data_IF_531911756561
#
_entry.id   IF_531911756561
#
_cell.length_a   1.000
_cell.length_b   1.000
_cell.length_c   1.000
_cell.angle_alpha   90.00
_cell.angle_beta   90.00
_cell.angle_gamma   90.00
#
_symmetry.space_group_name_H-M   'P 1'
#
loop_
_entity.id
_entity.type
_entity.pdbx_description
1 polymer ?
#
# COMPACT_ATOMS: atom_id res chain seq x y z
N UNK A 1 9.08 4.15 -9.77
CA UNK A 1 9.50 3.05 -9.80
C UNK A 1 8.53 2.21 -8.29
N UNK A 2 8.55 0.59 -9.21
CA UNK A 2 7.71 0.14 -8.30
C UNK A 2 9.28 -1.32 -8.34
N UNK A 3 9.58 -1.80 -7.54
CA UNK A 3 10.52 -2.60 -6.49
C UNK A 3 9.96 -3.91 -6.14
N UNK A 4 10.55 -5.08 -6.46
CA UNK A 4 10.13 -6.34 -6.09
C UNK A 4 11.37 -7.33 -5.94
N UNK A 5 11.70 -8.30 -5.25
CA UNK A 5 12.59 -9.10 -5.12
C UNK A 5 12.63 -9.87 -6.61
N UNK A 6 14.17 -10.55 -6.59
CA UNK A 6 14.26 -11.28 -8.23
C UNK A 6 12.91 -12.59 -8.00
N UNK A 7 12.53 -12.60 -6.95
CA UNK A 7 11.32 -13.79 -7.23
C UNK A 7 9.92 -12.96 -7.51
N UNK A 8 10.27 -11.69 -7.72
CA UNK A 8 8.52 -10.94 -7.52
C UNK A 8 7.81 -10.71 -6.20
N UNK A 9 8.58 -10.95 -5.02
CA UNK A 9 8.05 -10.81 -3.49
C UNK A 9 7.98 -8.97 -3.26
N UNK A 10 7.35 -8.77 -2.71
CA UNK A 10 7.45 -7.91 -1.49
C UNK A 10 8.62 -7.13 -1.48
N UNK A 11 9.36 -6.15 -1.35
CA UNK A 11 10.78 -5.81 -1.09
C UNK A 11 10.77 -5.20 0.59
N UNK A 12 11.37 -5.68 1.83
CA UNK A 12 11.05 -5.35 2.99
C UNK A 12 11.39 -3.83 3.29
N UNK A 13 11.42 -3.45 4.48
CA UNK A 13 11.67 -2.12 4.62
C UNK A 13 12.88 -1.29 4.71
N UNK A 14 14.25 -2.61 5.08
CA UNK A 14 15.62 -2.09 5.09
C UNK A 14 15.73 -2.28 3.83
N UNK A 15 15.54 -3.07 2.90
CA UNK A 15 15.66 -2.96 1.44
C UNK A 15 15.27 -1.65 0.74
N UNK A 16 14.07 -1.24 1.71
CA UNK A 16 13.68 -0.23 0.80
C UNK A 16 14.06 1.00 0.85
N UNK A 17 14.69 1.18 2.04
CA UNK A 17 15.44 2.10 2.65
C UNK A 17 17.21 2.12 2.06
N UNK A 18 17.79 0.92 1.64
CA UNK A 18 18.92 0.97 0.66
C UNK A 18 18.63 1.49 -0.86
N UNK A 19 17.65 1.12 -1.36
CA UNK A 19 17.15 1.29 -2.82
C UNK A 19 16.89 2.94 -2.63
N UNK A 20 16.25 3.35 -1.96
CA UNK A 20 15.79 5.00 -1.97
C UNK A 20 17.64 5.58 -1.49
N UNK A 21 18.43 5.02 -1.06
CA UNK A 21 19.68 5.24 -0.58
C UNK A 21 20.09 5.17 -1.87
N UNK A 22 20.09 4.33 -2.55
CA UNK A 22 20.79 3.85 -4.61
C UNK A 22 19.99 5.17 -5.27
N UNK A 23 18.75 5.68 -5.04
CA UNK A 23 18.38 6.40 -5.49
C UNK A 23 18.80 7.62 -5.81
N UNK A 24 19.39 8.09 -4.50
CA UNK A 24 19.97 9.29 -3.87
C UNK A 24 20.88 9.49 -4.49
N UNK A 25 22.14 8.39 -5.14
CA UNK A 25 23.44 8.51 -5.54
C UNK A 25 23.23 8.98 -7.30
N UNK A 26 21.72 8.83 -7.71
CA UNK A 26 21.38 9.69 -8.88
C UNK A 26 21.08 11.01 -9.25
N UNK A 27 20.47 11.37 -7.97
CA UNK A 27 19.39 12.31 -7.69
C UNK A 27 19.27 12.94 -6.63
N UNK A 28 18.69 14.02 -5.93
CA UNK A 28 18.71 14.33 -4.47
C UNK A 28 16.97 14.51 -4.40
N UNK A 29 16.62 14.54 -5.39
CA UNK A 29 15.16 14.84 -5.65
C UNK A 29 14.03 13.32 -5.76
N UNK A 30 14.29 12.78 -4.51
CA UNK A 30 13.77 11.45 -4.31
C UNK A 30 12.38 11.20 -3.86
N UNK A 31 11.21 11.36 -3.92
CA UNK A 31 9.94 11.00 -3.63
C UNK A 31 9.96 9.90 -2.88
N UNK A 32 9.63 9.11 -1.50
CA UNK A 32 9.58 7.97 -1.19
C UNK A 32 7.94 7.25 -1.42
N UNK A 33 7.73 6.56 -1.99
CA UNK A 33 6.08 6.13 -2.16
C UNK A 33 6.03 4.53 -1.31
N UNK A 34 6.22 4.51 -0.24
CA UNK A 34 6.26 3.17 0.37
C UNK A 34 4.67 2.80 0.19
N UNK A 35 5.12 1.19 0.08
CA UNK A 35 5.85 0.21 0.58
C UNK A 35 6.74 -0.08 -0.28
N UNK A 36 6.51 -0.12 -2.04
CA UNK A 36 7.44 -0.29 -2.68
C UNK A 36 7.44 0.63 -4.21
N UNK A 37 7.73 1.50 -4.11
CA UNK A 37 7.51 2.70 -4.76
C UNK A 37 8.26 4.20 -4.71
N UNK A 38 8.51 4.76 -5.63
CA UNK A 38 9.33 5.91 -5.53
C UNK A 38 8.76 6.76 -6.57
N UNK A 39 9.63 7.98 -6.46
CA UNK A 39 9.33 9.06 -7.70
C UNK A 39 10.97 9.65 -7.85
N UNK A 40 11.48 9.82 -8.63
CA UNK A 40 12.69 10.42 -8.69
C UNK A 40 13.14 11.41 -10.01
N UNK A 41 13.21 12.28 -9.66
CA UNK A 41 13.48 13.63 -10.77
C UNK A 41 14.62 13.35 -11.62
N UNK A 42 15.34 12.97 -12.26
CA UNK A 42 16.49 12.84 -12.81
C UNK A 42 17.42 14.26 -14.15
N UNK A 43 16.10 15.04 -13.52
CA UNK A 43 16.62 16.33 -14.88
C UNK A 43 17.71 17.08 -14.96
N UNK A 44 18.05 17.06 -13.61
CA UNK A 44 19.52 17.83 -12.99
C UNK A 44 20.51 16.51 -13.15
N UNK A 45 20.37 15.13 -13.14
CA UNK A 45 21.18 14.17 -13.50
C UNK A 45 22.19 13.97 -14.76
N UNK A 46 20.71 13.82 -15.86
CA UNK A 46 20.78 13.68 -17.59
C UNK A 46 22.39 14.13 -17.95
N UNK A 47 22.77 15.57 -17.62
CA UNK A 47 24.21 15.80 -17.98
C UNK A 47 25.11 15.35 -17.49
N UNK A 48 25.47 14.93 -15.91
CA UNK A 48 26.59 14.27 -15.19
C UNK A 48 26.52 12.77 -15.76
N UNK A 49 25.22 12.17 -15.80
CA UNK A 49 25.72 10.73 -16.52
C UNK A 49 25.63 11.12 -17.90
N UNK A 50 25.67 11.93 -19.17
CA UNK A 50 26.09 11.84 -20.48
C UNK A 50 24.57 10.57 -21.08
N UNK A 51 23.37 10.83 -20.57
CA UNK A 51 22.46 9.95 -20.65
C UNK A 51 20.85 10.15 -20.52
N UNK A 52 20.08 10.04 -21.86
CA UNK A 52 18.73 10.70 -21.25
C UNK A 52 17.83 9.56 -19.86
N UNK A 53 16.78 10.04 -19.41
CA UNK A 53 16.10 9.76 -18.92
C UNK A 53 15.99 7.94 -18.55
N UNK A 54 15.52 7.33 -19.99
CA UNK A 54 15.79 5.69 -20.13
C UNK A 54 17.13 5.03 -19.95
N UNK A 55 18.35 5.86 -20.34
CA UNK A 55 19.26 5.53 -19.89
C UNK A 55 19.65 5.35 -18.43
N UNK A 56 19.55 6.56 -18.04
CA UNK A 56 19.52 6.24 -16.30
C UNK A 56 18.47 5.65 -15.35
N UNK A 57 17.15 5.02 -16.20
CA UNK A 57 16.59 4.13 -15.81
C UNK A 57 16.91 2.95 -15.85
N UNK A 58 17.90 2.99 -16.99
CA UNK A 58 18.80 1.11 -17.34
C UNK A 58 19.84 1.11 -16.21
N UNK A 59 20.36 1.84 -15.93
CA UNK A 59 21.32 2.40 -14.77
C UNK A 59 20.90 1.99 -13.79
N UNK A 60 19.79 1.83 -13.14
CA UNK A 60 19.32 2.29 -11.88
C UNK A 60 18.71 0.48 -11.54
N UNK A 61 17.91 0.16 -12.54
CA UNK A 61 17.40 -1.43 -12.78
C UNK A 61 19.16 -1.93 -12.69
N UNK A 62 20.17 -1.61 -13.01
CA UNK A 62 21.30 -2.67 -13.28
C UNK A 62 21.66 -2.43 -11.83
N UNK A 63 21.96 -1.69 -11.44
CA UNK A 63 22.62 -1.48 -10.02
C UNK A 63 21.38 -2.08 -8.88
N UNK A 64 20.58 -1.52 -8.85
CA UNK A 64 19.65 -2.36 -8.02
C UNK A 64 19.47 -3.73 -8.41
N UNK A 65 19.57 -4.51 -9.22
CA UNK A 65 20.01 -5.83 -9.52
C UNK A 65 20.99 -6.57 -8.95
N UNK A 66 22.03 -5.60 -9.12
CA UNK A 66 23.51 -6.37 -9.01
C UNK A 66 24.03 -6.23 -7.29
N UNK A 67 23.49 -4.95 -6.72
CA UNK A 67 23.89 -4.83 -5.22
C UNK A 67 22.66 -5.37 -4.24
N UNK A 68 21.63 -5.21 -4.99
CA UNK A 68 20.13 -5.68 -3.66
C UNK A 68 19.67 -7.05 -4.19
N UNK A 69 19.26 -7.26 -5.29
CA UNK A 69 19.11 -8.64 -5.56
C UNK A 69 17.31 -8.27 -6.14
N UNK A 70 17.09 -6.63 -6.38
CA UNK A 70 15.50 -6.55 -6.64
C UNK A 70 15.55 -5.82 -8.19
N UNK A 71 14.79 -6.35 -8.64
CA UNK A 71 14.00 -6.27 -9.63
C UNK A 71 12.93 -4.88 -10.05
N UNK A 72 13.60 -3.82 -10.91
CA UNK A 72 13.04 -2.56 -10.94
C UNK A 72 11.46 -2.55 -12.03
N UNK A 73 10.76 -2.36 -11.54
CA UNK A 73 9.63 -1.67 -12.93
C UNK A 73 9.67 -0.21 -13.15
N UNK A 74 10.31 0.26 -14.23
CA UNK A 74 10.36 1.77 -14.20
C UNK A 74 9.87 2.29 -15.56
N UNK A 75 8.67 3.55 -15.05
CA UNK A 75 8.01 4.71 -15.81
C UNK A 75 8.75 5.30 -15.84
N UNK A 76 8.97 6.17 -17.26
CA UNK A 76 10.09 7.60 -17.66
C UNK A 76 8.34 8.54 -18.08
N UNK A 77 8.63 9.56 -17.98
CA UNK A 77 8.09 10.68 -18.30
C UNK A 77 8.19 11.84 -18.23
N UNK A 78 7.74 12.92 -19.13
CA UNK A 78 7.63 14.44 -18.49
C UNK A 78 7.39 14.88 -17.21
N UNK A 79 6.32 14.23 -16.44
CA UNK A 79 6.04 14.72 -15.11
C UNK A 79 5.47 13.45 -14.33
N UNK A 80 5.19 13.03 -12.95
CA UNK A 80 4.98 12.45 -12.53
C UNK A 80 3.87 11.82 -13.10
N UNK A 81 2.52 11.98 -13.31
CA UNK A 81 1.74 11.69 -13.43
C UNK A 81 1.99 10.22 -15.47
N UNK A 82 2.83 11.26 -16.00
CA UNK A 82 2.94 10.53 -17.25
C UNK A 82 3.87 9.05 -16.80
N UNK A 83 5.15 9.35 -15.57
CA UNK A 83 5.53 8.09 -15.02
C UNK A 83 5.01 7.01 -14.69
N UNK A 84 3.84 7.98 -13.97
CA UNK A 84 3.61 6.71 -12.68
C UNK A 84 2.32 5.45 -13.65
N UNK A 85 1.68 5.94 -14.99
CA UNK A 85 1.03 5.41 -16.14
C UNK A 85 1.98 3.99 -16.70
N UNK A 86 3.08 5.42 -17.14
CA UNK A 86 4.01 4.13 -17.70
C UNK A 86 5.15 3.12 -16.93
N UNK A 87 4.95 3.21 -15.82
CA UNK A 87 5.26 2.38 -14.58
C UNK A 87 4.35 1.57 -14.80
N UNK A 88 3.09 1.41 -14.38
CA UNK A 88 1.99 0.73 -14.82
C UNK A 88 1.96 -0.18 -15.89
N UNK A 89 1.89 0.21 -16.55
CA UNK A 89 2.49 -0.53 -18.13
C UNK A 89 3.69 -1.49 -18.61
N UNK A 90 4.92 -1.09 -17.63
CA UNK A 90 6.04 -1.68 -18.14
C UNK A 90 6.02 -2.57 -17.77
N UNK A 91 6.81 -3.58 -18.42
CA UNK A 91 6.49 -5.40 -17.94
C UNK A 91 7.19 -5.37 -16.67
N UNK A 92 7.33 -6.76 -16.07
CA UNK A 92 7.75 -7.11 -14.63
C UNK A 92 9.18 -6.51 -15.08
N UNK A 93 9.57 -6.05 -14.30
CA UNK A 93 11.43 -5.85 -14.23
C UNK A 93 11.96 -5.01 -15.21
N UNK A 94 10.96 -4.28 -16.36
CA UNK A 94 11.64 -3.26 -17.22
C UNK A 94 11.29 -2.40 -17.36
N UNK A 95 11.37 -1.55 -18.23
CA UNK A 95 11.65 -0.03 -18.43
C UNK A 95 10.44 0.60 -19.75
N UNK A 96 9.24 1.34 -18.99
CA UNK A 96 8.11 2.26 -20.39
C UNK A 96 8.74 3.07 -20.59
N UNK A 97 9.12 4.03 -21.59
CA UNK A 97 9.47 5.78 -21.18
C UNK A 97 8.37 6.25 -22.52
N UNK A 98 7.71 7.22 -22.08
CA UNK A 98 6.28 8.26 -22.56
C UNK A 98 7.56 9.04 -23.07
N UNK A 99 7.59 9.62 -24.30
CA UNK A 99 7.70 10.71 -24.62
C UNK A 99 8.03 12.09 -24.23
N UNK A 100 8.82 13.35 -23.84
CA UNK A 100 8.58 14.11 -23.54
C UNK A 100 7.20 15.35 -24.93
N UNK A 101 7.10 14.82 -25.78
CA UNK A 101 6.43 15.53 -26.52
C UNK A 101 5.31 15.62 -26.52
N UNK A 102 4.39 16.89 -26.49
CA UNK A 102 2.86 16.94 -26.04
C UNK A 102 1.63 16.11 -26.87
N UNK A 103 2.60 16.32 -27.75
CA UNK A 103 1.62 14.70 -28.98
C UNK A 103 1.56 13.84 -28.91
N UNK A 104 2.54 12.81 -28.82
CA UNK A 104 3.21 11.60 -28.13
C UNK A 104 2.23 11.16 -26.64
N UNK A 105 2.61 12.22 -25.83
CA UNK A 105 1.72 12.18 -24.67
C UNK A 105 0.10 12.52 -24.16
N UNK A 106 -0.41 13.21 -25.17
CA UNK A 106 -1.29 13.10 -25.87
C UNK A 106 -1.91 11.80 -26.10
N UNK A 107 -1.50 10.88 -27.28
CA UNK A 107 -1.79 9.98 -27.63
C UNK A 107 -1.61 8.69 -27.00
N UNK A 108 -0.60 8.79 -26.05
CA UNK A 108 0.04 7.70 -25.09
C UNK A 108 -1.28 8.14 -23.81
N UNK A 109 -1.95 8.59 -23.70
CA UNK A 109 -3.06 8.87 -22.91
C UNK A 109 -4.32 8.88 -23.31
N UNK A 110 -5.07 8.96 -24.74
CA UNK A 110 -6.13 9.08 -25.38
C UNK A 110 -7.37 8.23 -24.81
N UNK A 111 -6.98 6.58 -25.08
CA UNK A 111 -7.78 5.10 -24.85
C UNK A 111 -7.65 4.77 -23.57
N UNK A 112 -7.43 5.40 -22.63
CA UNK A 112 -7.07 5.21 -20.95
C UNK A 112 -8.11 5.61 -20.30
N UNK A 113 -8.49 4.46 -19.13
CA UNK A 113 -9.96 5.00 -19.46
C UNK A 113 -9.46 6.50 -17.50
N UNK A 114 -10.61 6.71 -17.53
CA UNK A 114 -10.11 8.11 -16.84
C UNK A 114 -10.12 7.70 -14.84
N UNK A 115 -10.17 6.59 -14.37
CA UNK A 115 -9.85 6.21 -13.74
C UNK A 115 -7.77 6.17 -13.58
N UNK A 116 -7.50 6.50 -14.66
CA UNK A 116 -5.97 6.39 -14.64
C UNK A 116 -5.23 7.50 -15.06
N UNK A 117 -6.17 8.71 -14.51
CA UNK A 117 -5.54 9.91 -14.27
C UNK A 117 -5.35 10.24 -12.89
N UNK A 118 -3.99 10.48 -12.85
CA UNK A 118 -3.54 10.69 -11.30
C UNK A 118 -5.00 11.82 -10.58
N UNK A 119 -5.45 11.11 -9.37
CA UNK A 119 -6.47 12.08 -8.23
C UNK A 119 -7.96 11.73 -8.69
N UNK A 120 -7.80 11.07 -9.83
CA UNK A 120 -9.38 10.68 -10.72
C UNK A 120 -9.48 9.00 -9.57
N UNK A 121 -10.23 9.53 -8.46
CA UNK A 121 -10.27 8.29 -7.69
C UNK A 121 -11.78 7.64 -8.46
N UNK A 122 -12.15 6.59 -7.83
CA UNK A 122 -13.50 5.38 -8.41
C UNK A 122 -15.08 6.28 -8.68
N UNK A 123 -14.76 7.40 -7.40
CA UNK A 123 -16.13 7.96 -7.22
C UNK A 123 -16.33 9.14 -8.49
N UNK A 124 -15.34 9.65 -8.75
CA UNK A 124 -14.91 11.11 -9.65
C UNK A 124 -15.01 10.19 -11.12
N UNK A 125 -14.48 8.62 -11.27
CA UNK A 125 -14.15 8.17 -12.45
C UNK A 125 -15.60 7.71 -12.81
N UNK A 126 -16.72 7.13 -11.62
CA UNK A 126 -18.00 6.95 -12.33
C UNK A 126 -19.10 8.04 -12.52
N UNK A 127 -18.73 9.29 -11.87
CA UNK A 127 -18.93 10.61 -12.43
C UNK A 127 -18.91 11.05 -13.54
N UNK A 128 -17.54 10.91 -14.11
CA UNK A 128 -17.30 11.09 -14.98
C UNK A 128 -18.32 10.36 -16.73
N UNK A 129 -17.74 8.77 -16.12
CA UNK A 129 -17.98 8.02 -17.05
C UNK A 129 -20.49 8.10 -17.32
N UNK A 130 -20.87 8.64 -16.09
CA UNK A 130 -22.22 9.46 -16.49
C UNK A 130 -22.20 10.26 -17.47
N UNK A 131 -21.43 10.93 -17.64
CA UNK A 131 -21.54 12.13 -19.08
C UNK A 131 -20.61 11.65 -20.11
N UNK A 132 -20.57 10.32 -20.65
CA UNK A 132 -20.02 9.69 -21.33
C UNK A 132 -18.51 10.20 -21.24
N UNK A 133 -17.47 10.25 -20.45
CA UNK A 133 -15.83 11.09 -20.14
C UNK A 133 -15.59 9.76 -19.59
N UNK A 134 -15.69 8.85 -19.96
CA UNK A 134 -15.25 7.14 -19.79
C UNK A 134 -13.65 7.26 -19.94
N UNK A 135 -13.22 7.77 -21.17
CA UNK A 135 -11.60 8.11 -21.42
C UNK A 135 -11.00 8.84 -21.44
N UNK A 136 -9.58 8.96 -21.38
CA UNK A 136 -9.22 10.35 -21.01
C UNK A 136 -8.78 11.24 -22.15
N UNK A 137 -9.04 10.42 -23.59
CA UNK A 137 -9.13 11.10 -24.97
C UNK A 137 -10.57 12.12 -25.01
N UNK A 138 -11.45 11.64 -24.48
CA UNK A 138 -13.16 12.48 -24.15
C UNK A 138 -12.74 13.29 -23.36
N UNK A 139 -12.55 13.36 -22.08
CA UNK A 139 -12.13 14.30 -21.18
C UNK A 139 -11.13 15.25 -21.74
N UNK A 140 -10.31 14.97 -22.60
CA UNK A 140 -9.31 16.12 -22.72
C UNK A 140 -9.82 17.25 -23.80
N UNK A 141 -11.04 16.14 -24.84
CA UNK A 141 -11.97 17.65 -26.05
C UNK A 141 -12.99 17.91 -25.18
N UNK A 142 -13.35 17.64 -23.71
CA UNK A 142 -14.36 18.63 -23.22
C UNK A 142 -14.36 19.56 -22.99
N UNK A 143 -15.03 20.55 -23.22
CA UNK A 143 -14.49 22.06 -22.63
C UNK A 143 -14.64 22.24 -21.18
N UNK A 144 -13.33 22.69 -20.65
CA UNK A 144 -12.57 22.69 -19.26
C UNK A 144 -14.21 23.33 -18.30
N UNK A 145 -15.19 24.09 -18.82
CA UNK A 145 -16.38 24.53 -18.02
C UNK A 145 -17.33 23.53 -17.92
N UNK A 146 -17.52 22.68 -18.68
CA UNK A 146 -17.92 21.17 -18.36
C UNK A 146 -17.70 20.23 -17.37
N UNK A 147 -16.12 19.87 -17.28
CA UNK A 147 -15.53 19.29 -16.00
C UNK A 147 -15.57 19.81 -15.05
N UNK A 148 -15.30 21.70 -14.83
CA UNK A 148 -15.78 22.64 -13.67
C UNK A 148 -17.40 22.37 -13.32
N UNK A 149 -18.40 22.09 -13.90
CA UNK A 149 -19.69 22.04 -13.70
C UNK A 149 -20.00 20.52 -12.85
N UNK A 150 -19.27 19.70 -13.26
CA UNK A 150 -19.22 18.03 -12.96
C UNK A 150 -18.77 17.77 -12.00
N UNK A 151 -17.60 18.56 -11.48
CA UNK A 151 -16.16 18.01 -10.78
C UNK A 151 -16.25 19.43 -9.80
N UNK A 152 -16.58 20.57 -9.76
CA UNK A 152 -16.64 21.73 -9.39
C UNK A 152 -14.95 22.20 -10.20
N UNK A 153 -14.83 23.60 -9.28
CA UNK A 153 -13.90 24.56 -10.22
C UNK A 153 -12.54 23.61 -10.01
N UNK A 154 -11.90 24.06 -9.05
CA UNK A 154 -10.70 23.42 -9.04
C UNK A 154 -10.59 21.93 -9.17
N UNK A 155 -11.26 20.97 -9.02
CA UNK A 155 -11.16 19.53 -9.42
C UNK A 155 -11.34 19.03 -11.34
N UNK A 156 -11.85 20.09 -11.72
CA UNK A 156 -12.56 20.24 -12.93
C UNK A 156 -11.12 20.25 -13.82
N UNK A 157 -10.30 21.59 -13.38
CA UNK A 157 -9.61 22.32 -13.75
C UNK A 157 -8.48 21.42 -14.12
N UNK A 158 -7.68 20.73 -12.72
CA UNK A 158 -7.06 19.20 -12.79
C UNK A 158 -7.34 18.38 -13.32
N UNK A 159 -8.43 17.50 -13.70
CA UNK A 159 -8.77 16.97 -14.25
C UNK A 159 -8.52 17.34 -16.05
N UNK A 160 -8.71 18.36 -16.40
CA UNK A 160 -8.86 19.09 -17.65
C UNK A 160 -7.18 19.10 -17.93
N UNK A 161 -6.27 19.42 -16.84
CA UNK A 161 -4.83 19.61 -17.62
C UNK A 161 -4.11 18.08 -17.63
N UNK A 162 -4.19 17.23 -16.49
CA UNK A 162 -4.06 16.16 -16.28
C UNK A 162 -4.73 15.07 -17.44
N UNK A 163 -5.56 15.41 -17.94
CA UNK A 163 -6.10 14.89 -19.34
C UNK A 163 -5.21 15.18 -20.74
N UNK A 164 -4.86 16.19 -20.28
CA UNK A 164 -3.66 16.48 -21.68
C UNK A 164 -2.67 16.62 -21.11
N UNK A 165 -2.30 15.76 -20.35
CA UNK A 165 -1.14 15.56 -19.67
C UNK A 165 -0.07 16.34 -19.17
N UNK A 166 -0.85 16.90 -18.60
CA UNK A 166 0.07 18.20 -17.73
C UNK A 166 -0.13 17.84 -16.85
N UNK A 167 0.92 17.75 -15.58
CA UNK A 167 0.82 17.69 -14.34
C UNK A 167 2.09 18.37 -13.76
N UNK A 168 1.79 19.58 -13.32
CA UNK A 168 2.24 20.56 -12.09
C UNK A 168 3.16 20.17 -10.81
N UNK A 169 2.42 19.16 -10.35
CA UNK A 169 3.00 18.39 -9.44
C UNK A 169 4.69 18.12 -8.93
N UNK A 170 5.47 18.63 -8.28
CA UNK A 170 6.63 18.10 -8.36
C UNK A 170 6.72 16.88 -7.57
N UNK A 171 7.70 16.34 -8.07
CA UNK A 171 8.23 15.40 -6.87
C UNK A 171 9.11 16.11 -5.70
N UNK A 172 8.47 15.64 -4.45
CA UNK A 172 9.03 16.56 -3.69
C UNK A 172 9.60 15.40 -2.49
N UNK A 173 11.29 16.03 -2.26
CA UNK A 173 11.88 15.03 -1.62
C UNK A 173 11.09 14.72 -0.36
N UNK A 174 11.00 12.87 0.17
CA UNK A 174 11.07 12.78 1.60
C UNK A 174 11.43 12.19 2.00
N UNK A 175 11.55 12.08 3.70
CA UNK A 175 12.00 10.34 4.03
C UNK A 175 10.96 9.22 4.03
N UNK A 176 11.28 8.25 4.17
CA UNK A 176 10.57 7.19 3.68
C UNK A 176 9.62 6.83 5.22
N UNK A 177 8.25 7.46 5.00
CA UNK A 177 7.25 6.95 5.60
C UNK A 177 7.43 6.33 6.74
N UNK A 178 8.38 6.30 8.20
CA UNK A 178 8.14 4.37 8.72
C UNK A 178 7.28 3.83 8.64
N UNK A 179 6.72 2.37 8.21
CA UNK A 179 5.76 1.85 8.30
C UNK A 179 6.19 0.58 8.67
N UNK A 180 4.96 -0.02 10.02
CA UNK A 180 5.12 -1.07 9.86
C UNK A 180 4.18 -2.08 9.45
N UNK A 181 4.54 -3.05 8.71
CA UNK A 181 3.48 -3.88 7.87
C UNK A 181 3.57 -5.65 8.45
N UNK A 182 2.35 -6.85 8.36
CA UNK A 182 2.24 -7.78 9.10
C UNK A 182 1.07 -8.21 7.59
N UNK A 183 1.29 -9.41 6.94
CA UNK A 183 0.60 -9.89 6.32
C UNK A 183 0.33 -11.45 6.10
N UNK A 184 -0.77 -12.14 6.14
CA UNK A 184 -1.56 -13.35 6.28
C UNK A 184 -1.90 -13.61 4.81
N UNK A 185 -1.44 -15.14 4.85
CA UNK A 185 -1.55 -15.55 3.26
C UNK A 185 -2.63 -16.73 3.61
N UNK A 186 -3.72 -17.15 2.99
CA UNK A 186 -4.81 -18.00 3.18
C UNK A 186 -4.00 -19.76 2.41
N UNK A 187 -3.94 -20.36 2.62
CA UNK A 187 -3.57 -22.21 2.53
C UNK A 187 -4.41 -22.23 0.74
N UNK A 188 -5.75 -21.31 0.96
CA UNK A 188 -7.08 -21.50 0.04
C UNK A 188 -7.71 -20.20 0.02
N UNK A 189 -8.25 -20.13 -0.92
CA UNK A 189 -9.08 -18.79 -1.42
C UNK A 189 -9.95 -18.69 -0.38
N UNK A 190 -10.47 -17.75 0.75
CA UNK A 190 -10.72 -18.08 1.75
C UNK A 190 -11.97 -16.78 1.33
N UNK A 191 -13.56 -17.68 2.01
CA UNK A 191 -14.58 -16.58 2.00
C UNK A 191 -15.29 -16.94 3.69
N UNK A 192 -14.84 -17.38 4.18
CA UNK A 192 -15.83 -17.22 5.57
C UNK A 192 -15.38 -15.95 6.33
N UNK A 193 -16.30 -15.13 6.54
CA UNK A 193 -15.58 -13.44 7.22
C UNK A 193 -15.12 -13.66 8.61
N UNK A 194 -15.76 -15.00 9.03
CA UNK A 194 -14.86 -15.71 10.94
C UNK A 194 -13.21 -15.46 10.48
N UNK A 195 -13.07 -16.50 9.62
CA UNK A 195 -11.91 -16.89 9.52
C UNK A 195 -11.24 -15.48 8.88
N UNK A 196 -11.52 -14.64 8.11
CA UNK A 196 -10.85 -13.51 7.89
C UNK A 196 -10.64 -12.04 9.05
N UNK A 197 -11.67 -12.16 9.71
CA UNK A 197 -11.78 -11.34 11.25
C UNK A 197 -10.47 -11.98 12.12
N UNK A 198 -10.32 -13.43 12.24
CA UNK A 198 -9.50 -14.04 13.27
C UNK A 198 -8.06 -13.87 12.77
N UNK A 199 -7.81 -13.65 11.00
CA UNK A 199 -6.82 -13.02 10.28
C UNK A 199 -5.98 -11.78 10.54
N UNK A 200 -7.47 -10.86 10.87
CA UNK A 200 -7.12 -9.42 10.93
C UNK A 200 -7.00 -9.23 12.24
N UNK A 201 -7.39 -10.21 13.55
CA UNK A 201 -7.40 -10.04 15.00
C UNK A 201 -5.51 -10.40 15.24
N UNK A 202 -4.80 -11.39 14.88
CA UNK A 202 -3.88 -12.21 14.69
C UNK A 202 -2.64 -10.59 13.61
N UNK A 203 -3.39 -10.43 12.84
CA UNK A 203 -2.68 -9.19 12.07
C UNK A 203 -2.39 -7.94 12.97
N UNK A 204 -3.30 -7.28 13.45
CA UNK A 204 -3.43 -5.86 14.30
C UNK A 204 -2.81 -6.40 15.49
N UNK A 205 -2.76 -7.58 16.70
CA UNK A 205 -1.59 -7.60 17.65
C UNK A 205 -0.59 -7.96 17.33
N UNK A 206 0.24 -8.53 15.91
CA UNK A 206 1.39 -8.72 15.43
C UNK A 206 2.28 -7.19 15.31
N UNK A 207 1.00 -6.32 14.62
CA UNK A 207 1.31 -5.04 14.46
C UNK A 207 1.81 -4.32 15.75
N UNK A 208 0.81 -4.41 16.60
CA UNK A 208 0.85 -3.45 17.97
C UNK A 208 2.16 -4.42 18.95
N UNK A 209 1.86 -5.63 18.69
CA UNK A 209 3.60 -6.28 19.42
C UNK A 209 4.98 -5.15 18.73
N UNK A 210 5.01 -5.31 17.48
CA UNK A 210 6.46 -4.67 16.67
C UNK A 210 6.08 -3.22 16.72
N UNK A 211 5.13 -2.47 16.85
CA UNK A 211 5.07 -1.00 17.04
C UNK A 211 5.80 -1.00 18.49
N UNK A 212 5.22 -1.39 19.75
CA UNK A 212 5.48 -1.36 21.09
C UNK A 212 7.14 -1.88 21.03
N UNK A 213 7.68 -2.71 20.58
CA UNK A 213 8.75 -3.51 20.46
C UNK A 213 9.63 -2.02 20.08
N UNK A 214 9.65 -1.12 19.11
CA UNK A 214 10.04 -0.17 18.21
C UNK A 214 10.12 1.13 19.17
N UNK A 215 9.02 1.21 20.25
CA UNK A 215 8.80 2.36 20.63
C UNK A 215 7.99 3.46 20.21
N UNK A 216 7.43 2.77 18.55
CA UNK A 216 6.43 3.62 18.29
C UNK A 216 5.18 3.21 17.85
N UNK A 217 4.10 4.12 17.56
CA UNK A 217 2.98 4.37 17.91
C UNK A 217 2.13 5.17 16.36
N UNK A 218 1.17 4.32 15.85
CA UNK A 218 0.91 4.84 14.26
C UNK A 218 -0.62 5.65 14.11
N UNK A 219 -0.27 6.74 13.37
CA UNK A 219 -1.33 7.43 13.26
C UNK A 219 -2.40 7.40 12.29
N UNK A 220 -2.02 6.62 11.34
CA UNK A 220 -3.06 5.80 10.29
C UNK A 220 -2.82 4.32 10.41
N UNK A 221 -3.96 3.37 9.87
CA UNK A 221 -3.89 1.57 9.33
C UNK A 221 -4.40 1.27 7.82
N UNK A 222 -3.62 0.83 7.51
CA UNK A 222 -4.13 0.59 6.02
C UNK A 222 -4.33 -0.75 6.07
N UNK A 223 -5.59 -1.61 5.30
CA UNK A 223 -5.95 -2.77 4.92
C UNK A 223 -5.73 -2.98 3.52
N UNK A 224 -4.74 -3.98 3.39
CA UNK A 224 -4.86 -4.10 1.99
C UNK A 224 -5.52 -5.84 1.54
N UNK A 225 -6.35 -5.86 0.83
CA UNK A 225 -6.41 -6.97 0.30
C UNK A 225 -6.57 -7.75 -1.24
N UNK A 226 -6.29 -9.33 -1.43
CA UNK A 226 -5.63 -9.36 -2.18
C UNK A 226 -6.36 -10.93 -2.75
N UNK A 227 -7.41 -10.73 -3.81
CA UNK A 227 -7.93 -11.71 -4.43
C UNK A 227 -7.44 -12.84 -5.07
N UNK A 228 -7.91 -13.88 -5.19
CA UNK A 228 -8.20 -15.11 -6.05
C UNK A 228 -7.54 -14.32 -7.48
N UNK A 229 -8.58 -13.56 -8.16
CA UNK A 229 -8.05 -12.82 -9.28
C UNK A 229 -6.61 -12.07 -9.66
N UNK A 230 -5.60 -11.83 -8.30
CA UNK A 230 -5.07 -11.61 -8.04
C UNK A 230 -4.99 -9.94 -8.17
N UNK A 231 -6.05 -9.13 -8.41
CA UNK A 231 -6.56 -7.92 -8.27
C UNK A 231 -6.39 -7.76 -7.03
N UNK A 232 -6.05 -6.48 -6.06
CA UNK A 232 -5.82 -5.45 -4.90
C UNK A 232 -6.54 -4.99 -4.50
N UNK A 233 -7.22 -4.44 -3.60
CA UNK A 233 -7.85 -3.36 -2.97
C UNK A 233 -7.25 -2.61 -1.44
N UNK A 234 -6.87 -1.61 -1.47
CA UNK A 234 -6.52 -1.17 -0.53
C UNK A 234 -6.98 0.16 0.35
N UNK A 235 -7.54 0.20 1.21
CA UNK A 235 -8.17 1.33 2.15
C UNK A 235 -7.06 1.58 3.43
N UNK A 236 -7.19 3.11 3.82
CA UNK A 236 -6.49 3.73 4.65
C UNK A 236 -7.52 4.47 5.32
N UNK A 237 -7.25 4.16 6.91
CA UNK A 237 -8.02 4.77 7.81
C UNK A 237 -7.10 5.51 8.74
N UNK A 238 -7.15 6.89 9.16
CA UNK A 238 -6.42 7.65 10.09
C UNK A 238 -7.40 7.93 11.35
N UNK A 239 -6.41 7.07 12.41
CA UNK A 239 -6.98 6.71 14.06
C UNK A 239 -7.30 8.25 14.62
N UNK A 240 -8.14 7.80 15.85
CA UNK A 240 -8.43 9.20 16.18
C UNK A 240 -7.54 10.28 17.10
N UNK A 241 -6.45 8.99 17.39
CA UNK A 241 -4.92 9.38 18.16
C UNK A 241 -3.61 8.02 17.64
N UNK A 242 -3.00 8.89 17.85
CA UNK A 242 -1.72 7.72 17.46
C UNK A 242 -1.83 6.74 18.73
N UNK A 243 -2.00 5.33 17.98
CA UNK A 243 -1.47 4.07 19.10
C UNK A 243 -1.42 3.28 18.88
N UNK A 244 -0.56 1.99 19.44
CA UNK A 244 0.04 1.22 19.47
C UNK A 244 -0.92 -0.06 20.16
N UNK A 245 -1.96 0.24 20.50
CA UNK A 245 -2.54 -0.53 21.90
C UNK A 245 -3.43 -1.78 20.72
N UNK A 246 -3.11 -2.98 20.55
CA UNK A 246 -3.71 -4.13 20.17
C UNK A 246 -5.19 -3.79 20.14
N UNK A 247 -6.23 -3.73 20.50
CA UNK A 247 -7.55 -3.44 20.43
C UNK A 247 -8.15 -2.26 19.65
N UNK A 248 -7.56 -1.15 19.85
CA UNK A 248 -7.87 -0.29 19.16
C UNK A 248 -7.15 -0.23 17.58
N UNK A 249 -6.63 -1.18 17.31
CA UNK A 249 -5.76 -1.74 16.18
C UNK A 249 -6.54 -2.45 15.50
N UNK A 250 -7.14 -3.53 16.35
CA UNK A 250 -7.84 -4.45 15.77
C UNK A 250 -9.63 -3.92 15.05
N UNK A 251 -10.27 -3.17 16.29
CA UNK A 251 -11.48 -2.24 15.79
C UNK A 251 -10.81 -1.35 14.69
N UNK A 252 -10.11 -0.82 14.25
CA UNK A 252 -9.54 -0.04 12.89
C UNK A 252 -9.85 -1.43 11.98
N UNK A 253 -8.92 -2.60 11.88
CA UNK A 253 -9.19 -3.07 10.76
C UNK A 253 -10.19 -3.93 10.70
N UNK A 254 -11.24 -3.93 11.50
CA UNK A 254 -12.78 -5.05 11.08
C UNK A 254 -13.45 -3.60 10.67
N UNK A 255 -13.41 -2.28 11.23
CA UNK A 255 -14.24 -1.27 10.19
C UNK A 255 -13.70 -1.04 9.19
N UNK A 256 -12.75 -0.85 8.35
CA UNK A 256 -11.72 -1.19 7.09
C UNK A 256 -12.49 -2.04 6.41
N UNK A 257 -12.02 -3.16 7.23
CA UNK A 257 -12.68 -4.95 6.30
C UNK A 257 -14.19 -4.53 6.19
N UNK A 258 -15.00 -3.82 7.39
CA UNK A 258 -16.46 -3.61 6.91
C UNK A 258 -16.94 -2.87 5.50
N UNK A 259 -15.94 -1.85 6.14
CA UNK A 259 -16.25 -1.10 4.70
C UNK A 259 -15.69 -1.35 3.36
N UNK A 260 -15.28 -2.50 3.21
CA UNK A 260 -14.70 -2.84 1.75
C UNK A 260 -16.28 -3.33 1.07
N UNK A 261 -16.82 -3.98 2.09
CA UNK A 261 -18.57 -4.91 1.58
C UNK A 261 -17.94 -6.40 0.91
N UNK A 262 -17.23 -6.91 1.20
CA UNK A 262 -16.69 -8.14 0.25
C UNK A 262 -17.75 -9.31 0.11
N UNK A 263 -18.88 -8.66 -0.19
CA UNK A 263 -20.17 -10.15 -0.53
C UNK A 263 -19.62 -10.92 -1.74
N UNK A 264 -19.23 -12.43 -1.07
CA UNK A 264 -19.13 -13.47 -1.44
C UNK A 264 -17.22 -13.43 -2.27
N UNK A 265 -16.46 -12.23 -1.93
CA UNK A 265 -15.32 -12.60 -2.33
C UNK A 265 -14.45 -13.63 -1.86
N UNK A 266 -13.28 -13.90 -2.60
CA UNK A 266 -12.53 -14.76 -2.64
C UNK A 266 -11.08 -14.19 -2.29
N UNK A 267 -11.00 -14.05 -0.63
CA UNK A 267 -9.53 -13.38 -0.48
C UNK A 267 -8.61 -14.55 -0.28
N UNK A 268 -7.60 -14.07 -1.12
CA UNK A 268 -6.07 -14.78 -0.93
C UNK A 268 -5.41 -14.36 0.10
N UNK A 269 -5.20 -13.41 0.31
CA UNK A 269 -4.14 -12.63 1.62
C UNK A 269 -5.00 -11.31 2.05
N UNK A 270 -4.47 -11.34 3.43
CA UNK A 270 -4.75 -9.81 3.82
C UNK A 270 -3.34 -9.22 4.72
N UNK A 271 -3.12 -7.98 4.63
CA UNK A 271 -2.22 -7.42 4.82
C UNK A 271 -2.57 -5.83 5.71
N UNK A 272 -2.17 -5.70 7.13
CA UNK A 272 -2.45 -4.82 7.36
C UNK A 272 -1.11 -3.54 7.85
N UNK A 273 -1.12 -2.63 7.76
CA UNK A 273 0.22 -1.98 7.50
C UNK A 273 0.00 -0.43 8.51
N UNK A 274 0.77 -0.11 9.71
CA UNK A 274 0.96 0.78 10.13
C UNK A 274 1.32 1.93 9.76
N UNK A 275 0.40 3.11 9.74
CA UNK A 275 1.36 3.97 8.86
C UNK A 275 1.57 5.53 9.21
N UNK A 276 2.38 6.14 9.56
CA UNK A 276 2.59 7.70 9.89
C UNK A 276 3.16 7.25 11.13
N UNK A 277 4.07 6.84 11.18
CA UNK A 277 4.32 6.38 13.04
C UNK A 277 5.15 7.50 13.59
N UNK A 278 5.14 7.42 14.78
CA UNK A 278 5.40 8.98 15.90
C UNK A 278 6.09 7.82 16.71
N UNK A 279 7.23 8.64 17.50
CA UNK A 279 6.94 8.02 18.71
C UNK A 279 6.02 7.95 19.88
N UNK A 280 6.13 6.77 20.54
CA UNK A 280 5.56 6.12 21.41
C UNK A 280 5.01 7.04 22.93
N UNK A 281 6.03 8.16 22.88
CA UNK A 281 5.74 9.27 23.66
C UNK A 281 4.11 10.44 23.16
N UNK A 282 4.37 10.69 22.31
CA UNK A 282 3.75 11.15 21.44
C UNK A 282 2.17 10.78 21.09
N UNK A 283 1.92 9.56 21.53
CA UNK A 283 1.03 8.81 21.56
C UNK A 283 0.12 9.68 22.93
N UNK A 284 -0.96 9.99 22.69
CA UNK A 284 -1.03 11.19 23.83
C UNK A 284 -2.52 9.87 24.56
N UNK A 285 -1.78 9.07 25.64
CA UNK A 285 -2.89 8.22 26.16
C UNK A 285 -4.11 8.40 26.88
N UNK A 286 -5.20 8.92 26.42
CA UNK A 286 -6.08 9.48 26.84
C UNK A 286 -6.64 8.34 27.90
N UNK A 287 -6.26 9.13 29.58
CA UNK A 287 -6.71 8.05 30.78
C UNK A 287 -7.74 7.63 30.68
N UNK A 288 -8.22 6.22 30.27
CA UNK A 288 -9.76 6.00 30.57
C UNK A 288 -9.80 5.86 31.74
N UNK A 289 -11.15 5.50 32.48
CA UNK A 289 -11.86 5.33 33.45
C UNK A 289 -12.40 3.52 33.39
N UNK A 290 -12.28 3.48 32.31
CA UNK A 290 -12.75 2.18 32.28
C UNK A 290 -11.23 0.81 32.71
N UNK A 291 -12.11 0.23 33.60
CA UNK A 291 -10.61 -0.86 34.18
C UNK A 291 -10.53 -1.61 33.43
N UNK A 292 -11.29 -2.23 31.85
CA UNK A 292 -11.49 -2.99 30.83
C UNK A 292 -9.90 -2.68 30.16
N UNK A 293 -9.79 -1.40 29.90
CA UNK A 293 -9.21 -0.82 28.70
C UNK A 293 -7.31 -0.89 29.85
N UNK A 294 -7.61 -0.79 30.93
CA UNK A 294 -6.37 -0.63 31.78
C UNK A 294 -5.66 -2.52 32.00
N UNK A 295 -6.88 -3.31 32.15
CA UNK A 295 -6.64 -4.54 32.26
C UNK A 295 -6.38 -5.07 30.85
N UNK A 296 -6.43 -4.67 29.70
CA UNK A 296 -5.96 -5.02 28.73
C UNK A 296 -4.73 -4.67 28.30
N UNK A 297 -4.02 -3.24 28.12
CA UNK A 297 -2.75 -2.86 28.78
C UNK A 297 -2.01 -3.36 29.16
N UNK A 298 -2.05 -4.42 31.00
CA UNK A 298 -1.59 -5.09 31.67
C UNK A 298 -1.39 -6.61 30.86
N UNK A 299 -2.27 -7.07 30.12
CA UNK A 299 -2.13 -8.53 29.20
C UNK A 299 -1.28 -7.95 28.37
N UNK A 300 -1.45 -7.01 27.40
CA UNK A 300 -0.54 -6.57 26.31
C UNK A 300 0.63 -7.15 26.95
N UNK A 301 1.34 -5.83 28.17
CA UNK A 301 2.63 -5.76 28.28
C UNK A 301 3.07 -7.33 29.08
N UNK A 302 2.26 -7.90 29.88
CA UNK A 302 2.32 -9.61 29.82
C UNK A 302 3.10 -10.14 28.84
N UNK A 303 2.00 -10.31 27.65
CA UNK A 303 2.05 -11.07 26.73
C UNK A 303 3.45 -10.51 25.94
N UNK A 304 3.45 -9.24 25.36
CA UNK A 304 4.81 -8.89 25.10
C UNK A 304 6.29 -9.47 25.58
N UNK A 305 6.19 -9.15 27.37
CA UNK A 305 7.64 -9.97 28.65
C UNK A 305 7.06 -11.78 27.72
N UNK A 306 6.60 -12.20 27.74
CA UNK A 306 6.16 -13.58 27.89
C UNK A 306 6.93 -13.90 26.47
N UNK A 307 6.60 -13.05 24.93
CA UNK A 307 7.14 -13.25 23.80
C UNK A 307 8.31 -13.00 23.63
N UNK A 308 9.13 -12.54 24.32
CA UNK A 308 10.44 -11.40 24.20
C UNK A 308 11.16 -12.64 25.15
N UNK A 309 11.06 -13.37 26.27
CA UNK A 309 11.62 -14.42 26.53
C UNK A 309 11.41 -15.69 26.23
N UNK A 310 10.28 -16.01 25.22
CA UNK A 310 10.32 -17.73 25.13
C UNK A 310 9.51 -17.56 23.41
N UNK A 311 9.54 -16.55 22.70
CA UNK A 311 9.38 -16.30 21.49
C UNK A 311 7.96 -15.54 20.88
N UNK A 312 8.03 -15.72 19.57
CA UNK A 312 7.09 -14.99 19.15
C UNK A 312 5.37 -15.64 19.28
N UNK A 313 5.85 -17.54 19.48
CA UNK A 313 4.60 -18.08 19.52
C UNK A 313 4.15 -18.16 21.07
N UNK A 314 4.74 -17.66 21.72
CA UNK A 314 4.65 -18.15 22.99
C UNK A 314 3.42 -17.54 24.05
N UNK A 315 2.54 -16.57 23.17
CA UNK A 315 1.25 -15.96 23.73
C UNK A 315 0.49 -15.42 22.45
N UNK A 316 -0.69 -15.56 22.49
CA UNK A 316 -1.41 -15.25 21.29
C UNK A 316 -2.59 -14.82 21.28
N UNK A 317 -4.02 -14.15 20.95
CA UNK A 317 -5.29 -13.92 21.91
C UNK A 317 -5.89 -15.68 21.22
N UNK A 318 -6.90 -15.59 22.05
CA UNK A 318 -7.21 -16.85 22.11
C UNK A 318 -8.32 -17.13 20.98
N UNK A 319 -9.00 -15.88 20.64
CA UNK A 319 -9.78 -15.92 19.35
C UNK A 319 -9.07 -16.00 18.31
N UNK A 320 -7.89 -16.10 18.40
CA UNK A 320 -6.92 -16.54 17.16
C UNK A 320 -6.57 -18.10 16.64
N UNK A 321 -6.69 -18.48 17.60
CA UNK A 321 -6.64 -19.83 17.53
C UNK A 321 -8.43 -20.44 16.95
N UNK A 322 -8.02 -21.25 15.67
CA UNK A 322 -9.19 -21.84 15.10
C UNK A 322 -9.80 -22.63 16.58
N UNK A 323 -10.84 -23.45 15.86
CA UNK A 323 -11.32 -24.03 16.94
C UNK A 323 -10.36 -25.27 17.26
N UNK A 324 -10.09 -25.89 18.03
CA UNK A 324 -9.98 -26.91 19.07
C UNK A 324 -9.87 -28.12 18.50
N UNK A 325 -9.46 -29.20 17.38
CA UNK A 325 -9.67 -30.04 17.11
C UNK A 325 -9.90 -30.50 18.24
N UNK A 326 -11.11 -31.07 19.10
CA UNK A 326 -10.89 -31.97 20.14
C UNK A 326 -11.16 -33.53 19.35
N UNK A 327 -9.92 -34.04 19.63
CA UNK A 327 -9.68 -35.45 19.31
C UNK A 327 -11.14 -36.03 20.04
N UNK A 328 -12.17 -36.58 19.22
CA UNK A 328 -13.42 -37.41 19.60
C UNK A 328 -12.79 -38.51 19.82
N UNK A 329 -13.58 -39.09 21.23
CA UNK A 329 -13.66 -40.30 22.18
C UNK A 329 -13.42 -41.36 21.07
N UNK A 330 -11.88 -41.64 21.44
CA UNK A 330 -12.40 -43.33 20.32
C UNK A 330 -12.97 -44.16 20.77
N UNK A 331 -13.69 -44.70 19.84
CA UNK A 331 -14.70 -45.51 20.19
C UNK A 331 -14.08 -46.78 19.94
N UNK A 332 -14.37 -47.86 20.72
CA UNK A 332 -13.50 -49.09 20.55
C UNK A 332 -14.26 -50.19 19.84
N UNK A 333 -13.44 -49.96 18.73
CA UNK A 333 -13.42 -51.00 17.85
C UNK A 333 -14.00 -52.33 17.80
N UNK A 334 -15.39 -52.62 17.12
CA UNK A 334 -16.66 -53.44 17.03
C UNK A 334 -15.46 -54.61 16.33
N UNK A 335 -15.31 -56.32 17.32
CA UNK A 335 -14.54 -57.28 16.35
C UNK A 335 -15.24 -57.29 15.12
N UNK A 336 -15.32 -57.65 14.08
CA UNK A 336 -15.77 -58.05 12.74
C UNK A 336 -15.80 -59.49 12.17
N UNK A 337 -16.88 -60.01 12.34
CA UNK A 337 -17.13 -61.43 11.77
C UNK A 337 -16.43 -61.64 10.45
#
# INVERSE_FOLDING_TARGET
>A
MRFRTAAGEPVDARQYEQLLGLLAQFTPVVQALPPDAALADVRGALRYFGRDAAGIAALIRLRALAWHGVSCTIGVGANPQLARIAAQDAPPGGIRAVPADPRAAAAFLDRRPAAALHGVGPATARTLSAYGLDSVGRIAAAPPATLQRILGAKAGRAVSDRARGIDPTPVTPNAAARSIAAEHRFAHDELDPDRRRRALLSLADELGARLRTSGQAARALTLTVRYADRSTTTRTRRLAAPTAHGPALTEAAYALHTALALQRARVRALALRAEDLCPAEHAARQLSFDPADDRAHRVEAATDRARARFGPGAARPAAALGPVAVPGPDLPGHPRP
#
